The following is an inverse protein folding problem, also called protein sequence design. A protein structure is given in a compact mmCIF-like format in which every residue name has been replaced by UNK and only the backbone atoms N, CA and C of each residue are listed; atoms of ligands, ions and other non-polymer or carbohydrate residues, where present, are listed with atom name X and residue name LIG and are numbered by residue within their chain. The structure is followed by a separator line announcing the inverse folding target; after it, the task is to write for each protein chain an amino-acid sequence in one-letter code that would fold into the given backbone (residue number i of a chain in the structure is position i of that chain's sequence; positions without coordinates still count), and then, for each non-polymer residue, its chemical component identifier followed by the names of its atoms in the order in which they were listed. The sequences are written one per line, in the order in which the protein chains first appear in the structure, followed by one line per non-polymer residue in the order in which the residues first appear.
data_IF_309837230399
#
_entry.id   IF_309837230399
#
_cell.length_a   1.000
_cell.length_b   1.000
_cell.length_c   1.000
_cell.angle_alpha   90.00
_cell.angle_beta   90.00
_cell.angle_gamma   90.00
#
_symmetry.space_group_name_H-M   'P 1'
#
loop_
_entity.id
_entity.type
_entity.pdbx_description
1 polymer ?
#
# COMPACT_ATOMS: atom_id res chain seq x y z
N UNK A 1 5.40 4.94 -15.56
CA UNK A 1 4.64 4.71 -14.23
C UNK A 1 3.13 5.58 -14.34
N UNK A 2 2.28 3.83 -14.48
CA UNK A 2 1.20 4.38 -15.02
C UNK A 2 0.32 5.42 -14.63
N UNK A 3 -0.45 6.36 -15.23
CA UNK A 3 -0.68 7.77 -15.21
C UNK A 3 -1.85 6.97 -14.95
N UNK A 4 -2.88 8.04 -14.05
CA UNK A 4 -4.49 7.46 -13.61
C UNK A 4 -4.95 7.45 -15.15
N UNK A 5 -4.94 8.49 -15.60
CA UNK A 5 -5.44 8.56 -16.96
C UNK A 5 -4.95 7.61 -18.23
N UNK A 6 -4.23 7.20 -18.05
CA UNK A 6 -3.68 5.66 -19.15
C UNK A 6 -4.40 4.63 -18.95
N UNK A 7 -5.45 4.49 -17.19
CA UNK A 7 -5.96 3.47 -17.71
C UNK A 7 -7.01 3.05 -18.35
N UNK A 8 -7.06 2.77 -19.34
CA UNK A 8 -8.29 2.38 -20.36
C UNK A 8 -8.72 0.95 -19.68
N UNK A 9 -10.14 0.65 -18.95
CA UNK A 9 -11.12 -0.25 -19.01
C UNK A 9 -11.52 -0.98 -19.78
N UNK A 10 -11.02 -2.28 -20.04
CA UNK A 10 -11.60 -3.60 -21.10
C UNK A 10 -13.02 -3.82 -20.86
N UNK A 11 -12.97 -4.97 -20.01
CA UNK A 11 -13.80 -5.44 -19.74
C UNK A 11 -14.15 -6.06 -18.24
N UNK A 12 -15.15 -6.10 -17.72
CA UNK A 12 -15.74 -5.92 -16.16
C UNK A 12 -16.57 -7.06 -15.85
N UNK A 13 -16.07 -7.59 -14.96
CA UNK A 13 -17.61 -8.20 -14.18
C UNK A 13 -17.42 -8.80 -12.53
N UNK A 14 -18.69 -8.30 -12.06
CA UNK A 14 -18.81 -8.77 -10.62
C UNK A 14 -19.54 -10.00 -10.24
N UNK A 15 -18.76 -10.64 -9.45
CA UNK A 15 -19.11 -11.73 -8.67
C UNK A 15 -19.30 -11.24 -7.24
N UNK A 16 -20.30 -12.33 -6.20
CA UNK A 16 -20.73 -11.87 -5.25
C UNK A 16 -19.91 -13.49 -3.99
N UNK A 17 -19.06 -12.94 -3.10
CA UNK A 17 -18.48 -13.90 -2.56
C UNK A 17 -18.58 -13.95 -0.99
N UNK A 18 -19.80 -13.85 -0.95
CA UNK A 18 -20.11 -13.86 0.64
C UNK A 18 -20.48 -15.20 1.36
N UNK A 19 -19.29 -15.02 2.02
CA UNK A 19 -18.78 -16.00 3.02
C UNK A 19 -19.91 -15.84 4.18
N UNK A 20 -20.12 -15.07 4.46
CA UNK A 20 -21.02 -15.00 5.89
C UNK A 20 -22.36 -15.70 5.51
N UNK A 21 -22.86 -15.66 4.58
CA UNK A 21 -24.26 -16.59 3.87
C UNK A 21 -23.81 -17.72 3.63
N UNK A 22 -22.93 -17.84 3.08
CA UNK A 22 -22.53 -19.02 2.47
C UNK A 22 -22.98 -19.52 0.92
N UNK A 23 -22.78 -17.88 0.43
CA UNK A 23 -22.67 -18.00 -0.90
C UNK A 23 -22.00 -17.14 -1.77
N UNK A 24 -21.99 -18.16 -3.05
CA UNK A 24 -20.73 -17.69 -4.16
C UNK A 24 -21.58 -17.87 -5.92
N UNK A 25 -22.17 -16.11 -5.67
CA UNK A 25 -22.98 -15.89 -6.90
C UNK A 25 -21.77 -15.05 -7.83
N UNK A 26 -21.60 -16.18 -9.13
CA UNK A 26 -20.79 -16.09 -10.60
C UNK A 26 -21.50 -15.63 -11.46
N UNK A 27 -21.81 -13.90 -11.88
CA UNK A 27 -22.25 -13.89 -12.99
C UNK A 27 -21.56 -14.16 -13.98
N UNK A 28 -22.62 -13.98 -15.09
CA UNK A 28 -22.12 -14.48 -16.25
C UNK A 28 -22.34 -13.76 -17.40
N UNK A 29 -22.91 -12.15 -16.93
CA UNK A 29 -22.38 -10.80 -17.53
C UNK A 29 -21.82 -10.14 -17.47
N UNK A 30 -21.38 -9.84 -18.63
CA UNK A 30 -20.18 -8.10 -18.20
C UNK A 30 -20.87 -6.92 -17.84
N UNK A 31 -20.30 -6.04 -17.09
CA UNK A 31 -21.27 -4.97 -16.40
C UNK A 31 -20.29 -4.11 -18.21
N UNK A 32 -21.96 -2.83 -17.99
CA UNK A 32 -21.35 -1.98 -18.72
C UNK A 32 -21.23 -0.59 -18.10
N UNK A 33 -20.01 -0.56 -18.09
CA UNK A 33 -20.47 1.04 -16.94
C UNK A 33 -20.33 1.85 -17.73
N UNK A 34 -20.93 2.80 -17.44
CA UNK A 34 -21.39 4.25 -17.64
C UNK A 34 -19.89 4.90 -17.31
N UNK A 35 -19.86 6.22 -17.37
CA UNK A 35 -18.31 7.14 -17.09
C UNK A 35 -18.32 6.91 -15.60
N UNK A 36 -19.10 6.83 -14.46
CA UNK A 36 -19.11 7.37 -13.75
C UNK A 36 -18.66 5.75 -12.65
N UNK A 37 -18.89 4.55 -12.78
CA UNK A 37 -18.33 3.12 -13.08
C UNK A 37 -16.79 3.21 -13.14
N UNK A 38 -16.27 4.14 -14.40
CA UNK A 38 -15.09 3.90 -14.94
C UNK A 38 -14.22 4.54 -14.25
N UNK A 39 -15.23 5.51 -13.64
CA UNK A 39 -13.91 6.67 -12.52
C UNK A 39 -13.41 5.95 -11.94
N UNK A 40 -14.98 5.11 -11.24
CA UNK A 40 -14.85 4.48 -9.97
C UNK A 40 -13.92 3.51 -9.67
N UNK A 41 -13.55 2.07 -10.97
CA UNK A 41 -12.53 1.28 -11.04
C UNK A 41 -11.36 2.11 -11.41
N UNK A 42 -11.14 2.98 -11.93
CA UNK A 42 -9.99 3.48 -12.92
C UNK A 42 -9.36 4.35 -11.25
N UNK A 43 -10.23 4.67 -10.62
CA UNK A 43 -9.26 5.07 -9.33
C UNK A 43 -8.83 3.99 -8.19
N UNK A 44 -9.70 2.72 -8.35
CA UNK A 44 -8.92 1.45 -7.39
C UNK A 44 -7.87 1.22 -7.80
N UNK A 45 -7.56 1.22 -9.12
CA UNK A 45 -6.83 0.16 -9.69
C UNK A 45 -5.79 1.19 -9.69
N UNK A 46 -5.88 2.49 -9.88
CA UNK A 46 -4.45 3.79 -9.69
C UNK A 46 -3.99 3.60 -8.23
N UNK A 47 -4.87 3.43 -7.51
CA UNK A 47 -4.17 3.43 -5.91
C UNK A 47 -3.46 2.00 -5.86
N UNK A 48 -3.93 1.20 -6.09
CA UNK A 48 -3.51 -0.24 -6.18
C UNK A 48 -1.76 0.17 -6.70
N UNK A 49 -1.95 0.09 -8.51
CA UNK A 49 -0.53 0.32 -8.47
C UNK A 49 0.02 1.43 -8.07
N UNK A 50 0.37 2.31 -7.69
CA UNK A 50 0.56 3.41 -7.65
C UNK A 50 1.37 3.61 -5.86
N UNK A 51 0.81 2.51 -5.23
CA UNK A 51 0.96 1.81 -3.96
C UNK A 51 2.29 1.61 -3.52
N UNK A 52 2.73 2.19 -2.63
CA UNK A 52 4.27 1.71 -1.85
C UNK A 52 3.91 0.80 -0.43
N UNK A 53 2.66 0.34 -0.41
CA UNK A 53 2.38 -0.70 0.37
C UNK A 53 2.28 -2.01 -0.79
N UNK A 54 2.00 -1.97 -1.68
CA UNK A 54 2.16 -3.25 -2.76
C UNK A 54 2.97 -3.91 -2.93
N UNK A 55 2.93 -5.64 -2.74
CA UNK A 55 4.17 -6.46 -3.03
C UNK A 55 4.36 -6.60 -4.23
N UNK A 56 5.97 -7.17 -4.94
CA UNK A 56 5.58 -7.65 -6.04
C UNK A 56 5.33 -9.00 -5.77
N UNK A 57 4.93 -9.72 -7.01
CA UNK A 57 4.90 -11.31 -6.65
C UNK A 57 4.89 -11.82 -7.72
N UNK A 58 6.11 -13.11 -8.08
CA UNK A 58 6.48 -13.89 -9.14
C UNK A 58 4.85 -15.64 -8.90
N UNK A 59 4.52 -15.87 -9.79
CA UNK A 59 3.70 -17.30 -9.41
C UNK A 59 4.77 -18.23 -9.36
N UNK A 60 4.32 -19.11 -8.14
CA UNK A 60 5.41 -20.27 -8.84
C UNK A 60 4.61 -21.25 -10.16
N UNK A 61 4.96 -21.38 -10.85
CA UNK A 61 4.63 -22.38 -11.92
C UNK A 61 4.31 -23.22 -12.01
N UNK A 62 4.61 -24.50 -11.05
CA UNK A 62 4.48 -25.76 -10.92
C UNK A 62 3.56 -26.19 -10.00
N UNK A 63 3.07 -25.10 -8.85
CA UNK A 63 1.96 -24.91 -7.76
C UNK A 63 0.90 -24.39 -8.47
N UNK A 64 0.94 -23.06 -8.64
CA UNK A 64 -0.21 -21.54 -8.87
C UNK A 64 -1.30 -22.04 -9.75
N UNK A 65 -2.71 -22.19 -8.67
CA UNK A 65 -3.75 -22.77 -9.60
C UNK A 65 -4.45 -21.58 -10.20
N UNK A 66 -3.75 -20.12 -10.27
CA UNK A 66 -4.12 -18.85 -10.95
C UNK A 66 -3.44 -19.01 -12.12
N UNK A 67 -1.65 -19.35 -11.93
CA UNK A 67 -1.00 -19.34 -13.38
C UNK A 67 -1.83 -20.15 -14.65
N UNK A 68 -1.48 -21.08 -14.05
CA UNK A 68 -2.10 -21.83 -14.99
C UNK A 68 -3.26 -22.00 -16.00
N UNK A 69 -4.44 -21.04 -15.26
CA UNK A 69 -6.01 -20.78 -15.76
C UNK A 69 -5.47 -19.62 -16.65
N UNK A 70 -5.18 -18.64 -16.00
CA UNK A 70 -3.98 -17.62 -16.92
C UNK A 70 -3.03 -18.16 -18.46
N UNK A 71 -2.45 -18.89 -18.34
CA UNK A 71 -1.88 -19.37 -19.62
C UNK A 71 -2.87 -20.08 -20.56
N UNK A 72 -3.78 -20.51 -20.50
CA UNK A 72 -4.90 -21.11 -21.44
C UNK A 72 -6.12 -20.06 -21.68
N UNK A 73 -6.32 -19.15 -20.76
CA UNK A 73 -6.91 -18.01 -20.73
C UNK A 73 -6.82 -17.00 -22.25
N UNK A 74 -7.86 -17.15 -23.18
CA UNK A 74 -7.74 -15.60 -24.28
C UNK A 74 -8.60 -14.58 -23.95
N UNK A 75 -8.24 -13.24 -23.61
CA UNK A 75 -8.97 -12.40 -22.91
C UNK A 75 -9.21 -11.71 -23.65
N UNK A 76 -9.26 -11.75 -25.18
CA UNK A 76 -10.43 -10.99 -26.30
C UNK A 76 -11.22 -11.53 -26.39
N UNK A 77 -11.60 -12.97 -26.34
CA UNK A 77 -12.74 -13.71 -26.39
C UNK A 77 -13.58 -13.45 -25.20
N UNK A 78 -15.16 -13.63 -25.41
CA UNK A 78 -15.88 -12.99 -23.73
C UNK A 78 -16.33 -14.38 -23.14
N UNK A 79 -16.58 -15.31 -24.07
CA UNK A 79 -16.77 -16.55 -23.45
C UNK A 79 -15.80 -17.07 -22.55
N UNK A 80 -14.49 -17.13 -23.07
CA UNK A 80 -13.32 -17.29 -21.97
C UNK A 80 -12.98 -16.41 -20.98
N UNK A 81 -13.47 -15.38 -21.20
CA UNK A 81 -13.34 -14.27 -20.38
C UNK A 81 -14.36 -14.47 -18.87
N UNK A 82 -15.57 -14.66 -19.05
CA UNK A 82 -16.17 -14.98 -18.28
C UNK A 82 -16.01 -16.16 -17.66
N UNK A 83 -15.69 -17.31 -18.39
CA UNK A 83 -15.16 -18.99 -17.45
C UNK A 83 -14.30 -18.61 -16.74
N UNK A 84 -13.15 -17.73 -16.95
CA UNK A 84 -11.62 -18.07 -16.53
C UNK A 84 -12.01 -16.93 -15.09
N UNK A 85 -12.96 -15.91 -15.07
CA UNK A 85 -13.56 -15.03 -14.09
C UNK A 85 -14.16 -15.43 -13.19
N UNK A 86 -15.21 -16.49 -13.49
CA UNK A 86 -15.83 -17.40 -12.70
C UNK A 86 -14.88 -18.78 -11.86
N UNK A 87 -14.13 -19.70 -12.76
CA UNK A 87 -12.84 -19.83 -11.91
C UNK A 87 -12.02 -19.14 -11.62
N UNK A 88 -11.76 -18.25 -11.47
CA UNK A 88 -10.83 -17.63 -10.47
C UNK A 88 -11.67 -16.87 -9.05
N UNK A 89 -12.56 -16.36 -9.28
CA UNK A 89 -13.52 -15.80 -8.21
C UNK A 89 -14.16 -17.05 -7.47
N UNK A 90 -14.58 -18.38 -8.09
CA UNK A 90 -14.69 -19.89 -7.44
C UNK A 90 -13.40 -20.04 -6.30
N UNK A 91 -12.28 -19.87 -6.80
CA UNK A 91 -10.97 -20.34 -6.06
C UNK A 91 -10.58 -19.50 -5.41
N UNK A 92 -10.74 -18.25 -5.46
CA UNK A 92 -10.64 -17.07 -4.46
C UNK A 92 -11.60 -17.21 -3.18
N UNK A 93 -13.42 -17.39 -3.32
CA UNK A 93 -14.13 -18.07 -2.97
C UNK A 93 -13.86 -18.95 -1.66
N UNK A 94 -13.44 -20.44 -2.08
CA UNK A 94 -12.70 -21.49 -1.41
C UNK A 94 -11.72 -20.84 -0.39
N UNK A 95 -10.69 -20.23 -0.89
CA UNK A 95 -9.47 -19.54 -0.16
C UNK A 95 -10.30 -18.48 1.08
N UNK A 96 -11.11 -18.21 0.83
CA UNK A 96 -11.66 -16.78 1.82
C UNK A 96 -12.72 -17.83 2.70
N UNK A 97 -12.74 -18.94 2.60
CA UNK A 97 -13.44 -19.86 3.22
C UNK A 97 -12.70 -20.43 4.52
N UNK A 98 -11.61 -20.55 4.24
CA UNK A 98 -10.64 -21.18 5.13
C UNK A 98 -10.05 -20.18 6.86
N UNK A 99 -10.46 -18.83 6.59
CA UNK A 99 -10.40 -18.44 7.97
C UNK A 99 -11.68 -17.46 7.70
N UNK A 100 -11.79 -17.20 9.41
CA UNK A 100 -13.58 -17.50 10.02
C UNK A 100 -13.46 -15.38 9.82
N UNK A 101 -12.48 -15.24 10.36
CA UNK A 101 -11.98 -14.00 10.33
C UNK A 101 -12.16 -12.79 8.72
N UNK A 102 -11.84 -14.06 7.48
CA UNK A 102 -11.65 -13.37 6.13
C UNK A 102 -12.96 -12.73 5.96
N UNK A 103 -13.25 -11.20 5.39
CA UNK A 103 -14.51 -10.90 5.01
C UNK A 103 -14.91 -11.09 3.97
N UNK A 104 -16.20 -11.35 3.80
CA UNK A 104 -16.98 -11.38 2.90
C UNK A 104 -16.95 -9.94 1.73
N UNK A 105 -17.11 -10.40 0.57
CA UNK A 105 -16.80 -9.11 -0.25
C UNK A 105 -17.18 -9.67 -1.66
N UNK A 106 -17.47 -8.55 -2.89
CA UNK A 106 -17.83 -8.89 -4.02
C UNK A 106 -16.40 -8.85 -4.57
N UNK A 107 -16.28 -9.52 -5.80
CA UNK A 107 -14.67 -9.70 -6.26
C UNK A 107 -15.21 -9.20 -7.65
N UNK A 108 -14.54 -7.75 -8.18
CA UNK A 108 -14.95 -7.27 -9.04
C UNK A 108 -13.23 -7.46 -9.94
N UNK A 109 -13.35 -8.41 -11.20
CA UNK A 109 -12.81 -8.92 -11.99
C UNK A 109 -12.51 -7.82 -13.51
N UNK A 110 -11.64 -6.83 -13.73
CA UNK A 110 -11.69 -6.24 -14.65
C UNK A 110 -9.83 -6.45 -15.34
N UNK A 111 -9.97 -6.57 -16.39
CA UNK A 111 -8.69 -6.28 -17.48
C UNK A 111 -8.73 -4.72 -17.56
N UNK A 112 -7.78 -4.29 -18.22
CA UNK A 112 -7.63 -2.55 -17.91
C UNK A 112 -6.28 -2.79 -19.02
N UNK A 113 -6.26 -1.71 -19.95
CA UNK A 113 -4.72 -1.29 -20.63
C UNK A 113 -4.38 0.00 -20.01
N UNK A 114 -2.81 -0.64 -19.84
CA UNK A 114 -2.09 0.85 -19.74
C UNK A 114 -0.46 0.90 -20.29
N UNK A 115 -0.03 1.65 -21.08
CA UNK A 115 1.01 2.12 -21.82
C UNK A 115 1.69 0.84 -22.86
N UNK A 116 0.28 0.31 -23.47
CA UNK A 116 0.56 -0.34 -24.59
C UNK A 116 0.04 -2.20 -23.81
N UNK A 117 0.19 -2.34 -22.28
CA UNK A 117 0.13 -3.54 -22.00
C UNK A 117 -1.30 -3.37 -21.19
N UNK A 118 -1.79 -5.03 -21.50
CA UNK A 118 -3.11 -5.54 -20.43
C UNK A 118 -2.82 -6.33 -19.11
N UNK A 119 -3.38 -5.53 -18.62
CA UNK A 119 -3.45 -6.36 -16.77
C UNK A 119 -4.84 -6.54 -16.60
N UNK A 120 -4.71 -7.67 -15.59
CA UNK A 120 -5.77 -8.21 -14.76
C UNK A 120 -5.88 -7.59 -13.59
N UNK A 121 -6.81 -7.23 -12.94
CA UNK A 121 -6.78 -6.51 -11.61
C UNK A 121 -8.29 -7.54 -10.85
N UNK A 122 -7.99 -8.23 -9.74
CA UNK A 122 -8.71 -8.34 -8.72
C UNK A 122 -9.20 -7.59 -8.24
N UNK A 123 -10.62 -6.70 -7.52
CA UNK A 123 -10.32 -6.34 -6.56
C UNK A 123 -11.37 -6.77 -6.06
N UNK A 124 -10.70 -7.09 -4.43
CA UNK A 124 -11.74 -7.69 -3.31
C UNK A 124 -12.10 -6.52 -2.66
N UNK A 125 -13.60 -6.39 -3.03
CA UNK A 125 -14.41 -5.12 -2.57
C UNK A 125 -15.39 -5.53 -1.17
N UNK A 126 -14.49 -5.77 0.06
CA UNK A 126 -15.28 -6.36 1.39
C UNK A 126 -16.29 -5.38 1.37
N UNK A 127 -17.22 -5.86 2.62
CA UNK A 127 -18.41 -5.40 2.63
C UNK A 127 -18.35 -4.54 3.91
N UNK A 128 -19.00 -3.36 3.63
CA UNK A 128 -18.85 -2.27 4.50
C UNK A 128 -20.84 -2.50 5.06
N UNK A 129 -20.79 -2.13 6.58
CA UNK A 129 -21.74 -1.72 7.14
C UNK A 129 -22.29 0.11 7.60
N UNK A 130 -23.14 -0.04 7.16
CA UNK A 130 -23.94 1.51 7.21
C UNK A 130 -25.19 1.35 7.28
N UNK A 131 -25.51 2.59 7.32
CA UNK A 131 -27.51 2.85 8.50
C UNK A 131 -27.51 3.81 6.68
N UNK A 132 -28.67 3.85 6.50
CA UNK A 132 -29.46 3.82 5.40
C UNK A 132 -31.16 4.53 5.82
N UNK A 133 -31.45 4.86 4.85
CA UNK A 133 -33.07 5.71 5.11
C UNK A 133 -33.50 3.97 3.81
N UNK A 134 -35.29 3.99 4.54
CA UNK A 134 -35.40 3.05 3.97
C UNK A 134 -37.14 3.90 3.91
N UNK A 135 -37.37 3.60 2.96
CA UNK A 135 -39.26 4.09 2.69
C UNK A 135 -39.85 3.26 2.42
N UNK A 136 -40.82 2.44 3.22
CA UNK A 136 -42.25 1.79 2.50
C UNK A 136 -43.17 2.54 2.65
N UNK A 137 -44.21 1.96 1.77
CA UNK A 137 -45.35 2.68 1.27
C UNK A 137 -46.28 1.51 1.41
N UNK A 138 -47.31 1.31 2.01
CA UNK A 138 -48.14 0.50 2.03
C UNK A 138 -49.48 0.55 1.31
N UNK A 139 -49.76 -0.46 0.52
CA UNK A 139 -50.35 -0.03 -0.47
C UNK A 139 -52.13 0.34 -0.45
N UNK A 140 -52.73 -0.36 0.61
CA UNK A 140 -53.81 -0.58 0.83
C UNK A 140 -54.43 1.25 2.00
N UNK A 141 -53.79 1.70 2.34
CA UNK A 141 -53.55 2.77 3.98
C UNK A 141 -52.02 3.82 3.18
N UNK A 142 -52.52 4.54 2.69
CA UNK A 142 -51.10 5.63 2.41
C UNK A 142 -50.29 6.16 3.61
N UNK A 143 -50.31 5.34 4.19
CA UNK A 143 -48.67 5.74 5.61
C UNK A 143 -47.31 5.85 5.14
N UNK A 144 -46.90 6.46 4.87
CA UNK A 144 -45.37 6.44 4.77
C UNK A 144 -44.96 6.28 5.67
N UNK A 145 -43.85 5.62 5.56
CA UNK A 145 -43.21 5.21 7.23
C UNK A 145 -41.52 5.45 6.68
N UNK A 146 -40.71 6.07 7.39
CA UNK A 146 -39.36 6.41 7.16
C UNK A 146 -38.98 5.92 8.06
N UNK A 147 -37.38 4.94 7.73
CA UNK A 147 -36.94 4.05 9.20
C UNK A 147 -35.65 4.88 8.69
N UNK A 148 -34.30 3.58 9.94
CA UNK A 148 -32.75 3.84 9.68
C UNK A 148 -32.77 2.19 9.42
N UNK A 149 -32.72 1.75 8.43
CA UNK A 149 -32.46 0.53 8.29
C UNK A 149 -30.65 0.50 8.45
N UNK A 150 -30.07 -0.87 8.85
CA UNK A 150 -28.34 -1.33 8.71
C UNK A 150 -28.44 -2.08 7.26
N UNK A 151 -27.27 -1.65 6.81
CA UNK A 151 -27.14 -2.23 5.17
C UNK A 151 -25.96 -3.15 5.72
N UNK A 152 -25.39 -4.25 5.33
CA UNK A 152 -24.20 -5.16 6.00
C UNK A 152 -23.45 -5.28 4.51
N UNK A 153 -23.95 -5.21 2.98
CA UNK A 153 -23.27 -5.73 1.92
C UNK A 153 -22.45 -4.62 1.18
N UNK A 154 -22.48 -3.29 1.36
CA UNK A 154 -22.14 -1.54 0.88
C UNK A 154 -20.55 -1.55 0.21
N UNK A 155 -20.37 -1.87 -0.78
CA UNK A 155 -19.69 -1.87 -1.53
C UNK A 155 -18.51 -0.55 -1.18
N UNK A 156 -17.15 -0.62 -1.02
CA UNK A 156 -15.89 0.49 -0.88
C UNK A 156 -16.51 1.66 -1.49
N UNK A 157 -16.56 2.94 -1.14
CA UNK A 157 -16.96 4.08 -1.87
C UNK A 157 -15.17 4.56 -2.67
N UNK A 158 -15.63 5.21 -3.80
CA UNK A 158 -14.73 5.29 -4.44
C UNK A 158 -13.28 6.37 -3.80
N UNK A 159 -13.32 6.63 -2.89
CA UNK A 159 -12.60 7.66 -2.04
C UNK A 159 -11.25 6.41 -1.10
N UNK A 160 -12.15 5.58 -0.59
CA UNK A 160 -11.62 5.00 0.27
C UNK A 160 -10.45 3.75 -0.43
N UNK A 161 -9.92 3.09 0.30
CA UNK A 161 -8.96 1.66 -0.13
C UNK A 161 -9.60 0.44 0.13
N UNK A 162 -9.20 0.02 -1.13
CA UNK A 162 -9.76 -1.63 -1.34
C UNK A 162 -8.46 -2.32 0.13
N UNK A 163 -8.44 -3.31 0.61
CA UNK A 163 -7.98 -3.59 1.69
C UNK A 163 -6.84 -4.92 1.04
N UNK A 164 -7.69 -5.30 -0.29
CA UNK A 164 -7.20 -6.57 -0.69
C UNK A 164 -7.27 -6.62 -1.80
N UNK A 165 -6.18 -6.63 -3.16
CA UNK A 165 -6.39 -6.57 -4.58
C UNK A 165 -5.21 -7.40 -5.37
N UNK A 166 -5.24 -7.46 -6.16
CA UNK A 166 -4.17 -8.25 -7.26
C UNK A 166 -4.25 -7.79 -8.63
N UNK A 167 -3.14 -7.36 -9.18
CA UNK A 167 -2.89 -6.80 -10.17
C UNK A 167 -2.06 -7.46 -11.18
N UNK A 168 -2.14 -8.24 -12.30
CA UNK A 168 -1.32 -9.12 -13.03
C UNK A 168 -1.06 -8.37 -14.34
N UNK A 169 0.26 -8.48 -14.83
CA UNK A 169 0.68 -7.80 -15.64
C UNK A 169 0.20 -9.61 -17.03
N UNK A 170 -0.50 -9.35 -18.18
CA UNK A 170 -0.67 -10.38 -18.69
C UNK A 170 0.11 -10.78 -19.72
N UNK A 171 1.38 -10.09 -20.04
CA UNK A 171 2.58 -10.45 -21.08
C UNK A 171 3.60 -11.11 -20.37
N UNK A 172 3.80 -10.75 -18.92
CA UNK A 172 4.75 -11.26 -18.33
C UNK A 172 4.45 -11.87 -16.73
N UNK A 173 3.28 -12.05 -16.16
CA UNK A 173 2.65 -12.58 -15.26
C UNK A 173 2.80 -12.55 -13.70
N UNK A 174 3.51 -10.75 -13.73
CA UNK A 174 4.24 -10.40 -12.74
C UNK A 174 3.02 -9.67 -11.73
N UNK A 175 2.92 -9.84 -10.43
CA UNK A 175 2.07 -9.66 -9.79
C UNK A 175 2.41 -7.92 -8.93
N UNK A 176 1.29 -7.20 -9.30
CA UNK A 176 1.05 -6.48 -7.79
C UNK A 176 0.14 -7.10 -6.74
N UNK A 177 0.55 -7.01 -5.50
CA UNK A 177 -0.20 -7.65 -4.25
C UNK A 177 -0.68 -6.46 -3.27
N UNK A 178 -1.58 -6.43 -2.93
CA UNK A 178 -1.77 -5.73 -2.01
C UNK A 178 -3.37 -7.07 -0.89
N UNK A 179 -2.24 -7.16 0.34
CA UNK A 179 -3.22 -8.30 0.91
C UNK A 179 -2.50 -7.85 2.92
N UNK A 180 -4.27 -8.57 3.46
CA UNK A 180 -3.94 -8.53 4.58
C UNK A 180 -3.58 -10.24 5.52
N UNK A 181 -2.86 -9.91 6.73
CA UNK A 181 -2.93 -11.12 7.37
C UNK A 181 -3.94 -11.68 8.43
N UNK A 182 -4.72 -12.52 7.98
CA UNK A 182 -6.00 -13.51 9.11
C UNK A 182 -5.60 -14.58 9.31
N UNK A 183 -6.58 -15.07 10.41
CA UNK A 183 -6.31 -16.17 11.14
C UNK A 183 -6.77 -17.38 10.40
N UNK A 184 -5.71 -18.28 9.92
CA UNK A 184 -6.26 -19.45 9.42
C UNK A 184 -5.37 -20.34 10.24
N UNK A 185 -6.64 -21.47 10.46
CA UNK A 185 -6.10 -22.75 11.87
C UNK A 185 -5.39 -22.74 12.66
N UNK A 186 -5.78 -20.93 13.31
CA UNK A 186 -4.86 -20.67 14.74
C UNK A 186 -3.73 -19.99 14.00
N UNK A 187 -3.26 -19.85 12.81
CA UNK A 187 -2.09 -19.10 12.41
C UNK A 187 -2.18 -18.13 11.80
N UNK A 188 -1.29 -17.15 11.67
CA UNK A 188 -1.48 -15.63 10.75
C UNK A 188 -1.00 -15.83 9.87
N UNK A 189 -1.56 -16.41 8.79
CA UNK A 189 -1.10 -16.27 7.43
C UNK A 189 -1.99 -15.28 6.05
N UNK A 190 -1.02 -14.85 5.34
CA UNK A 190 -1.34 -14.57 4.01
C UNK A 190 -2.10 -15.33 3.11
N UNK A 191 -3.21 -15.25 3.39
CA UNK A 191 -4.07 -16.50 2.45
C UNK A 191 -4.17 -16.23 0.54
N UNK A 192 -3.90 -14.83 0.50
CA UNK A 192 -3.98 -14.25 -0.88
C UNK A 192 -2.63 -15.03 -1.95
N UNK A 193 -1.22 -14.48 -0.97
CA UNK A 193 -0.13 -14.76 -1.72
C UNK A 193 -0.02 -16.08 -1.42
N UNK A 194 -0.22 -17.20 -0.73
CA UNK A 194 -0.07 -18.82 0.63
C UNK A 194 -0.92 -19.62 -0.58
N UNK A 195 -2.12 -19.62 -0.47
CA UNK A 195 -3.30 -20.51 -0.74
C UNK A 195 -4.00 -20.02 -1.93
N UNK A 196 -4.47 -19.07 -2.19
CA UNK A 196 -5.05 -18.41 -3.46
C UNK A 196 -4.20 -18.43 -4.66
N UNK A 197 -3.03 -17.77 -4.69
CA UNK A 197 -1.82 -17.44 -6.04
C UNK A 197 -0.84 -17.84 -5.78
N UNK A 198 -0.63 -18.93 -4.47
CA UNK A 198 0.53 -19.86 -4.50
C UNK A 198 1.99 -18.79 -5.16
N UNK A 199 2.26 -17.96 -4.81
CA UNK A 199 3.49 -16.43 -5.09
C UNK A 199 4.72 -16.41 -4.13
N UNK A 200 5.92 -16.36 -4.85
CA UNK A 200 6.86 -15.61 -3.76
C UNK A 200 6.19 -14.14 -4.05
N UNK A 201 6.81 -13.40 -2.67
CA UNK A 201 6.32 -12.43 -2.59
C UNK A 201 8.03 -11.17 -1.86
N UNK A 202 7.74 -10.19 -2.48
CA UNK A 202 8.84 -9.37 -2.19
C UNK A 202 8.54 -8.03 -0.75
N UNK A 203 9.32 -7.71 -0.16
CA UNK A 203 8.91 -6.51 0.73
C UNK A 203 8.52 -5.51 0.24
N UNK A 204 7.13 -4.75 0.87
CA UNK A 204 6.44 -3.81 0.25
C UNK A 204 7.79 -2.91 0.27
N UNK A 205 8.09 -1.99 -0.68
CA UNK A 205 8.74 -0.71 -0.76
C UNK A 205 8.33 0.65 0.81
N UNK A 206 7.27 0.96 0.96
CA UNK A 206 7.22 1.59 2.17
C UNK A 206 7.62 0.68 3.71
N UNK A 207 7.37 -0.37 3.85
CA UNK A 207 7.76 -1.34 4.67
C UNK A 207 9.59 -1.55 4.82
N UNK A 208 10.28 -1.17 3.68
CA UNK A 208 11.51 -1.43 3.23
C UNK A 208 12.38 -0.29 3.93
N UNK A 209 11.62 1.36 3.64
CA UNK A 209 11.49 2.17 3.71
C UNK A 209 11.81 2.61 5.19
N UNK A 210 11.09 1.85 5.81
CA UNK A 210 10.54 1.72 7.37
C UNK A 210 11.53 0.82 8.25
N UNK A 211 12.06 -0.22 7.76
CA UNK A 211 12.74 -0.71 8.41
C UNK A 211 14.50 0.10 8.34
N UNK A 212 14.82 0.47 7.39
CA UNK A 212 15.98 1.20 6.83
C UNK A 212 15.94 2.17 7.82
N UNK A 213 14.66 3.08 8.07
CA UNK A 213 14.61 4.60 9.06
C UNK A 213 15.17 3.92 10.36
N UNK A 214 14.57 2.70 11.35
CA UNK A 214 13.89 2.27 12.11
C UNK A 214 15.71 1.64 12.47
N UNK A 215 16.17 1.08 11.65
CA UNK A 215 17.81 0.71 11.83
C UNK A 215 18.75 1.80 11.86
N UNK A 216 18.37 2.69 11.26
CA UNK A 216 19.56 4.04 11.37
C UNK A 216 19.30 4.43 12.84
N UNK A 217 18.14 4.66 12.62
CA UNK A 217 17.44 5.34 14.13
C UNK A 217 18.15 4.86 15.61
N UNK A 218 18.11 3.53 15.56
CA UNK A 218 18.32 2.71 16.74
C UNK A 218 19.82 2.53 16.65
N UNK A 219 20.83 2.06 15.50
CA UNK A 219 21.94 2.41 15.50
C UNK A 219 22.60 4.02 15.92
N UNK A 220 21.61 5.44 15.31
CA UNK A 220 22.40 6.06 16.13
C UNK A 220 22.21 6.30 17.67
N UNK A 221 20.68 5.86 17.96
CA UNK A 221 20.30 6.34 19.36
C UNK A 221 21.64 5.50 20.14
N UNK A 222 21.77 4.39 19.90
CA UNK A 222 22.88 3.16 20.19
C UNK A 222 24.26 4.14 21.20
N UNK A 223 25.16 4.64 19.56
CA UNK A 223 26.08 4.62 19.66
C UNK A 223 26.28 6.44 20.03
N UNK A 224 25.54 7.46 19.26
CA UNK A 224 25.57 8.78 19.23
C UNK A 224 24.43 9.61 20.63
N UNK A 225 23.64 8.54 20.74
CA UNK A 225 22.99 8.79 21.67
C UNK A 225 21.62 9.44 21.32
N UNK A 226 20.92 10.21 22.60
CA UNK A 226 19.67 11.15 21.71
C UNK A 226 20.13 12.17 20.89
N UNK A 227 21.41 12.47 20.35
CA UNK A 227 21.96 13.57 19.28
C UNK A 227 20.93 14.26 18.36
N UNK A 228 20.23 15.41 18.71
CA UNK A 228 19.50 15.59 18.00
C UNK A 228 19.91 16.02 16.51
N UNK A 229 21.10 16.64 16.63
CA UNK A 229 21.96 17.21 15.32
C UNK A 229 22.07 15.52 14.69
N UNK A 230 22.71 14.55 15.07
CA UNK A 230 22.62 13.35 14.01
C UNK A 230 21.30 12.93 13.58
N UNK A 231 20.53 13.02 14.37
CA UNK A 231 18.73 12.51 14.29
C UNK A 231 18.76 13.38 12.67
N UNK A 232 18.94 14.80 12.31
CA UNK A 232 18.40 15.73 11.61
C UNK A 232 19.31 15.51 10.27
N UNK A 233 20.94 15.15 10.44
CA UNK A 233 21.80 14.77 9.36
C UNK A 233 21.48 13.38 8.57
N UNK A 234 21.23 12.67 9.12
CA UNK A 234 20.51 11.58 8.98
C UNK A 234 19.47 11.50 8.18
N UNK A 235 18.28 11.93 8.71
CA UNK A 235 16.71 12.50 7.94
C UNK A 235 17.24 13.23 7.08
N UNK A 236 17.86 14.01 6.64
CA UNK A 236 18.43 15.01 5.52
C UNK A 236 18.93 14.07 4.82
N UNK A 237 19.91 13.23 4.83
CA UNK A 237 20.63 12.58 3.93
C UNK A 237 19.56 11.68 3.58
N UNK A 238 18.66 10.84 3.70
CA UNK A 238 17.69 10.08 2.93
C UNK A 238 16.76 11.09 2.23
N UNK A 239 16.08 12.01 3.13
CA UNK A 239 15.64 13.13 2.12
C UNK A 239 16.02 13.39 0.90
N UNK A 240 17.36 13.64 0.86
CA UNK A 240 17.78 14.23 -0.21
C UNK A 240 18.31 12.68 -0.97
N UNK A 241 18.65 11.56 -0.77
CA UNK A 241 18.41 10.67 -1.58
C UNK A 241 17.24 10.00 -2.20
N UNK A 242 16.07 10.78 -1.65
CA UNK A 242 14.97 10.57 -2.86
C UNK A 242 15.10 11.21 -3.47
N UNK A 243 14.73 12.97 -3.20
CA UNK A 243 14.51 13.98 -3.98
C UNK A 243 15.71 13.58 -5.25
N UNK A 244 16.38 13.17 -5.06
CA UNK A 244 17.54 13.35 -6.20
C UNK A 244 17.36 12.09 -7.33
N UNK A 245 17.17 10.44 -6.66
CA UNK A 245 16.92 9.71 -7.34
C UNK A 245 16.02 8.96 -7.00
N UNK A 246 14.88 9.24 -6.31
CA UNK A 246 14.01 8.86 -6.41
C UNK A 246 13.42 7.19 -5.65
N UNK A 247 14.39 6.52 -5.30
CA UNK A 247 15.17 5.04 -4.94
C UNK A 247 15.78 5.21 -3.39
N UNK A 248 15.81 3.88 -3.00
CA UNK A 248 16.90 4.21 -1.88
C UNK A 248 17.84 2.99 -2.18
N UNK A 249 19.41 3.50 -2.42
CA UNK A 249 20.02 2.00 -2.14
C UNK A 249 20.93 2.10 -0.84
N UNK A 250 20.39 0.25 -0.18
CA UNK A 250 21.04 0.33 0.77
C UNK A 250 22.30 0.67 1.38
N UNK A 251 22.98 -0.04 0.22
CA UNK A 251 24.64 0.31 0.51
C UNK A 251 25.47 1.44 0.66
N UNK A 252 24.76 2.41 -0.40
CA UNK A 252 25.10 3.90 -0.50
C UNK A 252 24.64 4.55 0.67
N UNK A 253 23.96 4.29 1.01
CA UNK A 253 23.00 5.25 2.22
C UNK A 253 23.88 4.77 3.71
N UNK A 254 24.04 3.52 3.50
CA UNK A 254 25.22 2.61 4.86
C UNK A 254 26.18 3.46 5.02
N UNK A 255 26.56 3.03 3.59
CA UNK A 255 28.39 4.04 3.55
C UNK A 255 28.33 5.59 3.39
N UNK A 256 27.45 6.19 3.33
CA UNK A 256 27.21 7.33 3.42
C UNK A 256 26.90 7.84 4.92
N UNK A 257 26.40 6.87 6.17
CA UNK A 257 25.78 7.45 6.95
C UNK A 257 26.84 7.24 8.17
N UNK A 258 27.75 5.81 7.38
CA UNK A 258 27.99 5.18 8.71
C UNK A 258 30.13 4.86 8.10
N UNK A 259 29.88 5.33 7.43
CA UNK A 259 31.16 4.85 6.38
C UNK A 259 32.55 4.82 7.23
N UNK A 260 32.91 6.23 8.16
CA UNK A 260 33.36 6.65 8.79
C UNK A 260 34.02 6.16 10.41
N UNK A 261 32.54 5.04 10.44
CA UNK A 261 32.61 4.06 11.92
C UNK A 261 32.45 2.49 11.37
N UNK A 262 33.68 2.09 11.65
CA UNK A 262 33.71 0.85 10.35
C UNK A 262 32.61 -0.22 11.66
N UNK A 263 32.43 -0.16 13.28
CA UNK A 263 31.62 -0.76 13.93
C UNK A 263 30.44 -0.75 13.66
N UNK A 264 29.93 0.65 13.56
CA UNK A 264 28.44 1.19 13.10
C UNK A 264 28.32 0.56 11.58
N UNK A 265 29.05 0.83 11.05
CA UNK A 265 28.87 0.21 9.57
C UNK A 265 28.13 -1.37 9.42
N UNK A 266 28.97 -2.21 10.21
CA UNK A 266 29.31 -3.69 10.36
C UNK A 266 27.86 -3.92 11.16
N UNK A 267 27.56 -3.24 11.99
CA UNK A 267 25.99 -3.30 12.57
C UNK A 267 24.88 -3.03 11.60
N UNK A 268 24.84 -1.99 10.99
CA UNK A 268 24.05 -1.89 9.89
C UNK A 268 23.92 -2.57 8.59
N UNK A 269 24.85 -2.95 8.34
CA UNK A 269 25.21 -4.06 7.47
C UNK A 269 24.10 -5.16 7.96
N UNK A 270 25.05 -5.68 9.12
CA UNK A 270 24.32 -7.31 9.95
C UNK A 270 22.79 -6.87 10.26
N UNK A 271 22.48 -6.01 10.53
CA UNK A 271 21.17 -5.84 10.95
C UNK A 271 20.14 -5.50 9.39
N UNK A 272 20.36 -5.47 8.54
CA UNK A 272 19.91 -5.06 7.13
C UNK A 272 19.72 -6.39 6.18
N UNK A 273 21.03 -7.30 6.17
CA UNK A 273 21.38 -8.29 5.81
C UNK A 273 20.12 -9.45 6.95
N UNK A 274 19.64 -9.10 7.83
CA UNK A 274 18.55 -9.74 8.86
C UNK A 274 17.20 -9.65 8.21
N UNK A 275 17.05 -8.53 7.22
CA UNK A 275 15.67 -8.65 6.80
C UNK A 275 15.68 -9.02 5.16
N UNK A 276 16.86 -9.24 4.41
CA UNK A 276 17.04 -9.82 3.06
C UNK A 276 17.50 -8.89 2.48
N UNK A 277 18.23 -7.27 2.81
CA UNK A 277 17.99 -6.05 2.58
C UNK A 277 19.53 -5.41 2.10
N UNK A 278 20.52 -6.02 2.39
CA UNK A 278 21.83 -5.18 2.79
C UNK A 278 22.05 -4.39 1.10
N UNK A 279 21.77 -5.43 0.13
CA UNK A 279 22.24 -4.93 -1.38
C UNK A 279 21.16 -4.51 -2.54
N UNK A 280 19.69 -4.64 -1.47
CA UNK A 280 18.76 -4.19 -2.06
C UNK A 280 18.65 -2.11 -2.21
N UNK A 281 17.74 -2.21 -3.31
CA UNK A 281 17.65 -1.03 -4.45
C UNK A 281 16.30 -1.07 -4.97
N UNK A 282 15.59 -0.11 -3.84
CA UNK A 282 14.06 0.25 -3.74
C UNK A 282 13.85 1.42 -4.25
N UNK A 283 12.44 1.76 -5.29
CA UNK A 283 11.96 2.96 -5.19
C UNK A 283 10.79 3.06 -4.64
N UNK A 284 10.52 4.36 -4.23
CA UNK A 284 9.42 5.11 -3.65
C UNK A 284 8.46 5.63 -4.36
N UNK A 285 7.48 5.58 -4.82
CA UNK A 285 6.53 5.95 -5.86
C UNK A 285 5.60 6.85 -5.41
N UNK A 286 5.10 6.26 -4.42
CA UNK A 286 4.08 7.58 -3.83
C UNK A 286 4.85 8.80 -2.69
N UNK A 287 4.58 9.71 -3.08
CA UNK A 287 5.24 11.13 -2.03
C UNK A 287 4.75 11.07 -0.98
N UNK A 288 3.20 10.31 -0.68
CA UNK A 288 2.80 10.07 1.03
C UNK A 288 3.76 9.37 1.93
N UNK A 289 4.53 8.44 1.26
CA UNK A 289 5.59 7.33 2.32
C UNK A 289 6.70 8.27 2.75
N UNK A 290 6.98 9.26 1.23
CA UNK A 290 8.57 9.87 2.49
C UNK A 290 7.98 11.82 3.07
N UNK A 291 7.04 11.79 2.85
CA UNK A 291 6.56 13.00 3.87
C UNK A 291 7.45 12.79 5.40
N UNK A 292 6.95 11.77 5.72
CA UNK A 292 8.39 11.37 7.13
C UNK A 292 9.54 12.18 6.84
N UNK A 293 10.26 12.12 5.99
CA UNK A 293 11.51 12.69 5.61
C UNK A 293 11.84 13.86 5.46
N UNK A 294 10.18 14.60 5.00
CA UNK A 294 10.08 15.90 4.27
C UNK A 294 10.63 17.22 5.87
N UNK A 295 9.99 16.80 6.38
CA UNK A 295 10.21 18.09 7.87
C UNK A 295 10.51 16.86 9.43
N UNK A 296 10.96 17.65 10.02
CA UNK A 296 11.74 17.16 11.59
C UNK A 296 10.55 17.97 12.78
N UNK A 297 9.60 17.43 13.06
CA UNK A 297 9.19 17.86 14.21
C UNK A 297 9.65 17.54 15.84
N UNK A 298 10.06 18.62 16.55
CA UNK A 298 10.45 18.88 17.61
C UNK A 298 9.97 19.05 18.70
N UNK A 299 9.67 18.51 19.66
CA UNK A 299 8.80 19.03 21.13
C UNK A 299 9.18 19.08 22.35
N UNK A 300 9.62 20.65 22.75
CA UNK A 300 10.24 20.81 24.34
C UNK A 300 9.52 20.04 25.02
N UNK A 301 10.13 20.02 26.25
CA UNK A 301 9.78 19.85 27.87
C UNK A 301 8.51 20.92 27.93
N UNK A 302 8.24 21.96 27.47
CA UNK A 302 7.32 22.84 27.71
C UNK A 302 6.23 22.65 27.01
N UNK A 303 6.26 22.29 25.61
CA UNK A 303 5.15 21.57 24.99
C UNK A 303 5.50 22.77 23.54
N UNK A 304 6.36 22.94 23.21
CA UNK A 304 6.56 24.00 22.12
C UNK A 304 6.96 23.61 21.26
N UNK A 305 6.08 23.06 19.77
CA UNK A 305 6.74 22.80 18.64
C UNK A 305 7.21 23.07 17.18
N UNK A 306 7.98 22.72 17.37
CA UNK A 306 9.31 23.30 16.16
C UNK A 306 9.12 22.13 15.04
N UNK A 307 8.60 22.96 13.95
CA UNK A 307 8.65 22.11 12.63
C UNK A 307 9.71 22.68 11.45
N UNK A 308 10.23 21.68 10.93
CA UNK A 308 11.46 22.27 10.71
C UNK A 308 11.68 21.71 9.43
N UNK A 309 11.43 21.68 7.49
CA UNK A 309 11.34 21.19 6.61
C UNK A 309 13.14 20.74 6.33
N UNK A 310 12.99 19.20 5.71
CA UNK A 310 14.62 18.97 5.75
C UNK A 310 15.42 19.76 4.45
N UNK A 311 14.30 20.39 3.52
CA UNK A 311 14.84 21.27 2.60
C UNK A 311 15.62 22.33 2.96
N UNK A 312 14.85 22.93 4.16
CA UNK A 312 15.52 24.39 4.82
C UNK A 312 16.58 24.14 5.44
N UNK A 313 16.54 22.60 6.01
CA UNK A 313 17.80 21.92 7.49
C UNK A 313 18.97 21.86 6.20
N UNK A 314 18.92 21.76 5.12
CA UNK A 314 20.08 21.19 4.13
C UNK A 314 20.68 22.04 2.84
N UNK A 315 19.72 23.38 3.33
CA UNK A 315 20.33 24.67 2.55
C UNK A 315 20.92 25.84 3.64
N UNK A 316 20.35 25.63 4.87
CA UNK A 316 20.92 26.59 5.77
C UNK A 316 22.14 26.44 6.42
N UNK A 317 23.03 26.86 6.53
CA UNK A 317 24.14 26.76 7.63
C UNK A 317 23.35 27.46 8.57
N UNK A 318 21.55 27.62 8.91
CA UNK A 318 21.89 28.82 10.00
C UNK A 318 21.00 27.90 11.02
N UNK A 319 20.64 26.59 10.99
CA UNK A 319 20.10 25.88 12.16
C UNK A 319 21.14 25.31 12.62
N UNK A 320 21.26 25.58 13.90
CA UNK A 320 22.39 24.93 15.33
C UNK A 320 22.01 24.36 16.20
N UNK A 321 21.94 23.61 16.72
CA UNK A 321 21.43 22.69 18.08
C UNK A 321 22.97 22.34 18.71
N UNK A 322 22.98 23.00 19.81
CA UNK A 322 24.34 22.96 20.76
C UNK A 322 23.20 22.28 22.14
N UNK A 323 24.59 21.46 22.61
CA UNK A 323 24.05 21.00 23.82
C UNK A 323 25.12 21.59 24.82
N UNK A 324 24.74 22.17 25.91
CA UNK A 324 25.41 21.98 26.88
C UNK A 324 26.11 20.69 28.13
N UNK A 325 27.28 20.84 28.51
CA UNK A 325 27.74 20.08 29.78
C UNK A 325 26.86 19.72 30.84
N UNK A 326 25.04 20.46 31.08
CA UNK A 326 24.30 19.97 31.95
C UNK A 326 23.08 19.03 30.49
N UNK A 327 23.20 18.67 29.59
CA UNK A 327 22.38 18.45 28.69
C UNK A 327 21.07 19.18 28.09
N UNK A 328 21.22 20.41 28.76
CA UNK A 328 20.20 21.58 28.01
C UNK A 328 20.59 21.86 26.30
N UNK A 329 19.65 21.84 25.18
CA UNK A 329 19.60 21.94 24.40
C UNK A 329 19.57 23.33 24.31
N UNK A 330 20.16 23.98 23.14
CA UNK A 330 19.70 25.17 22.67
C UNK A 330 19.21 25.48 21.21
N UNK A 331 18.67 25.60 21.01
CA UNK A 331 18.65 25.55 19.40
C UNK A 331 18.62 27.02 18.66
N UNK A 332 19.58 27.38 17.72
CA UNK A 332 19.37 28.53 17.32
C UNK A 332 19.07 28.62 15.76
N UNK A 333 18.51 29.35 15.02
CA UNK A 333 18.04 29.72 14.24
C UNK A 333 18.11 31.15 13.73
N UNK A 334 19.44 31.45 12.89
CA UNK A 334 19.55 32.32 12.18
C UNK A 334 19.08 33.08 10.79
N UNK A 335 19.04 34.27 10.36
CA UNK A 335 18.81 34.82 8.92
C UNK A 335 17.11 34.72 9.01
N UNK A 336 16.53 35.02 9.95
CA UNK A 336 14.74 35.11 9.61
C UNK A 336 14.27 36.37 9.40
N UNK A 337 14.18 36.76 7.69
CA UNK A 337 13.86 38.18 7.37
C UNK A 337 12.38 38.28 7.85
N UNK A 338 11.81 37.94 8.20
CA UNK A 338 9.81 38.00 8.24
C UNK A 338 9.32 36.83 9.55
N UNK A 339 9.08 37.22 10.33
CA UNK A 339 7.58 36.35 11.13
C UNK A 339 6.51 36.47 11.10
N UNK A 340 5.42 35.56 11.29
CA UNK A 340 4.00 35.90 10.48
C UNK A 340 3.38 34.10 11.14
N UNK A 341 2.11 34.64 11.83
CA UNK A 341 1.49 33.98 12.82
C UNK A 341 0.20 33.20 11.72
N UNK A 342 0.41 31.68 11.75
CA UNK A 342 0.05 30.91 10.80
C UNK A 342 -1.39 30.53 11.62
#
# INVERSE_FOLDING_TARGET
MIAKDDIVIRKAILHILDTNRGECILSNTLLDPGPDLHDFIRNHIYKIVSSDDTKNCEFDPEYSPIYSILETWDESDETSFIETSQAIANKLYIAMGEGLDIPAADLLFVTFQAEGIIYLALLKMNYKESYTHEVTETPDNPVINTDIIKTHSLLPSATSRIPEAVVINLSDYHIKLLEKKYEINGEKAYYLSENFLVCRTSIPPKKKLNILTRVINNISNKYDGADLKTKMDTKSALQKEYVDNKSFDIEEIGNKLFGKSPEKKSEFDEKMEQYDLQYDNFTVTNESTVKKLEKQVMVTDSGIEISIPMETYNKLANFEVQTDVTGKSTIIIRNIDNLVLK
#
